data_IF_129613098959
#
_entry.id   IF_129613098959
#
_cell.length_a   1.000
_cell.length_b   1.000
_cell.length_c   1.000
_cell.angle_alpha   90.00
_cell.angle_beta   90.00
_cell.angle_gamma   90.00
#
_symmetry.space_group_name_H-M   'P 1'
#
loop_
_entity.id
_entity.type
_entity.pdbx_description
1 polymer ?
#
# COMPACT_ATOMS: atom_id res chain seq x y z
N UNK A 1 -10.38 -7.57 10.32
CA UNK A 1 -9.37 -6.49 10.00
C UNK A 1 -8.20 -7.39 9.48
N UNK A 2 -8.15 -7.46 8.04
CA UNK A 2 -7.83 -8.36 7.24
C UNK A 2 -6.36 -7.45 7.00
N UNK A 3 -5.27 -7.80 7.54
CA UNK A 3 -3.79 -7.46 7.88
C UNK A 3 -3.16 -7.92 6.36
N UNK A 4 -2.58 -6.99 5.77
CA UNK A 4 -2.15 -7.31 4.49
C UNK A 4 -0.42 -7.95 5.28
N UNK A 5 -0.77 -9.09 4.27
CA UNK A 5 0.75 -9.97 4.96
C UNK A 5 1.65 -9.19 4.37
N UNK A 6 3.63 -9.22 4.33
CA UNK A 6 4.27 -8.56 4.13
C UNK A 6 4.80 -10.14 3.05
N UNK A 7 5.35 -9.29 2.04
CA UNK A 7 5.28 -9.49 0.77
C UNK A 7 4.02 -9.55 -0.09
N UNK A 8 2.67 -9.65 0.27
CA UNK A 8 1.31 -9.55 -0.74
C UNK A 8 1.80 -8.40 -1.55
N UNK A 9 1.13 -8.53 -2.96
CA UNK A 9 1.16 -7.47 -3.82
C UNK A 9 0.22 -6.56 -3.65
N UNK A 10 -0.15 -5.45 -3.38
CA UNK A 10 -1.55 -4.16 -3.85
C UNK A 10 -1.21 -3.36 -4.79
N UNK A 11 -2.38 -3.06 -4.74
CA UNK A 11 -3.00 -1.30 -5.98
C UNK A 11 -3.64 -0.47 -4.99
N UNK A 12 -3.41 0.56 -5.63
CA UNK A 12 -4.32 1.36 -4.69
C UNK A 12 -6.07 1.30 -4.74
N UNK A 13 -6.63 1.07 -3.82
CA UNK A 13 -8.24 0.83 -3.58
C UNK A 13 -9.03 1.66 -4.78
N UNK A 14 -8.28 3.21 -5.01
CA UNK A 14 -9.39 4.15 -6.04
C UNK A 14 -8.86 3.64 -7.23
N UNK A 15 -9.94 3.95 -8.11
CA UNK A 15 -10.24 3.73 -9.14
C UNK A 15 -9.03 4.34 -10.07
N UNK A 16 -8.23 3.54 -11.08
CA UNK A 16 -7.65 4.64 -11.74
C UNK A 16 -8.20 5.28 -12.79
N UNK A 17 -8.15 6.52 -13.22
CA UNK A 17 -8.57 7.07 -14.35
C UNK A 17 -8.73 6.39 -15.35
N UNK A 18 -9.33 6.49 -16.63
CA UNK A 18 -9.41 5.99 -17.88
C UNK A 18 -8.15 6.40 -18.63
N UNK A 19 -7.41 4.94 -18.98
CA UNK A 19 -6.33 5.67 -19.91
C UNK A 19 -4.43 5.75 -18.87
N UNK A 20 -5.26 5.38 -17.80
CA UNK A 20 -3.71 5.34 -17.02
C UNK A 20 -3.69 3.58 -16.18
N UNK A 21 -2.21 3.34 -16.49
CA UNK A 21 -1.81 2.13 -15.70
C UNK A 21 -1.83 1.87 -14.01
N UNK A 22 -2.97 0.85 -13.90
CA UNK A 22 -3.24 0.42 -12.62
C UNK A 22 -1.60 -0.16 -12.48
N UNK A 23 -0.82 0.87 -10.98
CA UNK A 23 0.48 0.40 -10.12
C UNK A 23 0.19 -0.87 -9.14
N UNK A 24 1.38 -1.80 -9.38
CA UNK A 24 1.18 -2.62 -8.38
C UNK A 24 2.27 -2.49 -7.08
N UNK A 25 2.34 -2.47 -6.31
CA UNK A 25 3.59 -2.37 -5.28
C UNK A 25 3.48 -3.93 -4.10
N UNK A 26 4.36 -3.65 -3.23
CA UNK A 26 4.47 -5.06 -2.82
C UNK A 26 4.53 -4.41 -1.26
N UNK A 27 4.07 -4.79 -0.29
CA UNK A 27 3.98 -4.64 1.19
C UNK A 27 5.61 -5.50 2.02
N UNK A 28 6.08 -4.45 2.62
CA UNK A 28 7.25 -4.71 3.01
C UNK A 28 7.75 -4.71 4.25
N UNK A 29 6.08 -4.27 4.82
CA UNK A 29 5.84 -4.30 6.73
C UNK A 29 4.86 -3.46 7.08
N UNK A 30 4.69 -3.05 8.38
CA UNK A 30 4.12 -1.77 9.32
C UNK A 30 4.41 -1.07 9.67
N UNK A 31 4.10 0.27 9.48
CA UNK A 31 4.62 1.27 10.60
C UNK A 31 3.41 1.84 11.55
N UNK A 32 3.56 2.96 12.35
CA UNK A 32 2.68 3.45 12.96
C UNK A 32 2.93 4.55 13.19
N UNK A 33 2.08 5.97 12.68
CA UNK A 33 1.81 7.47 12.86
C UNK A 33 2.19 7.61 13.90
N UNK A 34 3.42 8.53 14.28
CA UNK A 34 3.76 9.01 15.94
C UNK A 34 2.79 9.47 16.07
N UNK A 35 1.96 10.53 15.22
CA UNK A 35 1.22 11.96 15.37
C UNK A 35 -0.19 11.29 15.46
N UNK A 36 -0.95 10.45 14.78
CA UNK A 36 -2.52 9.70 15.23
C UNK A 36 -2.51 8.72 15.82
N UNK A 37 -1.06 7.80 15.80
CA UNK A 37 -1.08 6.30 16.16
C UNK A 37 -1.92 5.26 15.45
N UNK A 38 -2.04 5.82 14.50
CA UNK A 38 -2.79 5.14 13.33
C UNK A 38 -1.87 3.94 12.59
N UNK A 39 -1.89 2.65 12.42
CA UNK A 39 -0.99 1.68 12.12
C UNK A 39 -1.25 2.20 10.11
N UNK A 40 -0.30 1.98 9.94
CA UNK A 40 -0.17 2.23 8.60
C UNK A 40 0.82 1.14 7.56
N UNK A 41 0.19 0.51 6.46
CA UNK A 41 1.07 -0.52 5.35
C UNK A 41 1.92 0.20 4.99
N UNK A 42 3.06 -0.58 5.15
CA UNK A 42 4.06 -0.14 4.04
C UNK A 42 4.94 -0.65 2.75
N UNK A 43 4.50 0.08 1.75
CA UNK A 43 4.80 -0.21 0.28
C UNK A 43 5.85 0.23 -0.39
N UNK A 44 6.21 -0.83 -1.44
CA UNK A 44 7.43 -0.76 -2.02
C UNK A 44 7.03 -0.82 -3.07
N UNK A 45 6.76 0.63 -4.05
CA UNK A 45 6.75 0.81 -5.71
C UNK A 45 7.72 0.71 -6.45
N UNK A 46 6.83 0.24 -7.74
CA UNK A 46 8.02 0.12 -8.79
C UNK A 46 8.54 1.52 -9.29
N UNK A 47 10.07 1.93 -8.63
CA UNK A 47 10.72 2.78 -8.97
C UNK A 47 10.54 3.75 -8.13
N UNK A 48 10.31 3.59 -6.74
CA UNK A 48 10.08 4.14 -5.63
C UNK A 48 11.64 3.76 -5.04
N UNK A 49 12.10 4.62 -4.63
CA UNK A 49 13.52 4.35 -3.56
C UNK A 49 13.70 4.16 -2.31
N UNK A 50 12.75 3.56 -1.68
CA UNK A 50 11.73 3.61 -0.15
C UNK A 50 10.46 3.07 -0.28
N UNK A 51 10.25 2.11 0.91
CA UNK A 51 8.44 2.39 1.12
C UNK A 51 8.02 3.47 1.79
N UNK A 52 6.94 3.51 1.36
CA UNK A 52 6.01 4.32 1.73
C UNK A 52 5.15 4.12 2.62
N UNK A 53 4.57 4.94 3.52
CA UNK A 53 3.26 3.97 4.54
C UNK A 53 2.02 4.54 3.97
N UNK A 54 0.80 3.83 3.95
CA UNK A 54 -0.47 4.16 3.23
C UNK A 54 -0.92 3.49 4.31
N UNK A 55 -2.54 3.96 3.96
CA UNK A 55 -3.66 3.76 5.09
C UNK A 55 -4.02 2.28 4.88
N UNK A 56 -4.12 0.87 5.51
CA UNK A 56 -5.33 0.06 4.85
C UNK A 56 -6.20 -0.22 3.94
N UNK A 57 -7.33 1.13 4.08
CA UNK A 57 -8.46 1.55 3.20
C UNK A 57 -8.04 2.39 2.03
N UNK A 58 -6.52 2.38 1.86
CA UNK A 58 -6.18 3.34 0.56
C UNK A 58 -5.58 1.94 -0.69
N UNK A 59 -5.29 0.67 -0.05
CA UNK A 59 -5.02 -0.06 -0.53
C UNK A 59 -5.99 -1.50 -0.81
N UNK A 60 -5.62 -2.44 -1.84
CA UNK A 60 -6.35 -3.33 -2.03
C UNK A 60 -5.04 -4.42 -2.51
N UNK A 61 -6.36 -5.32 -2.16
CA UNK A 61 -5.21 -7.27 -2.18
C UNK A 61 -4.92 -7.02 -4.30
N UNK A 62 -3.93 -7.31 -4.94
CA UNK A 62 -3.97 -7.87 -6.07
C UNK A 62 -3.94 -9.27 -6.13
N UNK A 63 -4.57 -9.75 -6.39
CA UNK A 63 -5.13 -11.25 -6.72
C UNK A 63 -4.03 -11.83 -8.10
#
# INVERSE_FOLDING_TARGET
MDFFEEHAEVTLAKPVPKGMLRLFGQVTGHATDPFTGQRQVMVLWPGAAKPLPYDPDELALAD
#
